data_IF_277046801466
#
_entry.id   IF_277046801466
#
_cell.length_a   1.000
_cell.length_b   1.000
_cell.length_c   1.000
_cell.angle_alpha   90.00
_cell.angle_beta   90.00
_cell.angle_gamma   90.00
#
_symmetry.space_group_name_H-M   'P 1'
#
loop_
_entity.id
_entity.type
_entity.pdbx_description
1 polymer ?
#
# COMPACT_ATOMS: atom_id res chain seq x y z
N UNK A 1 -10.23 -25.04 -3.89
CA UNK A 1 -9.02 -23.96 -3.30
C UNK A 1 -8.27 -23.89 -3.77
N UNK A 2 -8.31 -22.95 -4.80
CA UNK A 2 -7.61 -22.12 -5.78
C UNK A 2 -6.13 -21.85 -5.28
N UNK A 3 -5.10 -22.41 -5.74
CA UNK A 3 -3.84 -22.17 -5.61
C UNK A 3 -3.49 -20.82 -5.87
N UNK A 4 -3.42 -19.62 -5.66
CA UNK A 4 -3.74 -18.76 -5.82
C UNK A 4 -2.02 -18.24 -6.77
N UNK A 5 -2.38 -18.74 -8.13
CA UNK A 5 -0.74 -18.71 -8.62
C UNK A 5 0.10 -17.16 -8.45
N UNK A 6 0.98 -17.20 -8.82
CA UNK A 6 1.85 -15.96 -8.94
C UNK A 6 1.30 -14.77 -9.60
N UNK A 7 1.14 -15.36 -10.72
CA UNK A 7 0.43 -14.73 -11.83
C UNK A 7 -0.93 -14.04 -11.76
N UNK A 8 -1.76 -14.46 -10.65
CA UNK A 8 -2.83 -14.18 -10.62
C UNK A 8 -2.72 -13.40 -9.88
N UNK A 9 -1.95 -13.19 -8.58
CA UNK A 9 -2.24 -12.66 -7.71
C UNK A 9 -0.92 -11.06 -8.02
N UNK A 10 0.01 -11.28 -9.28
CA UNK A 10 0.49 -9.92 -9.77
C UNK A 10 -0.76 -9.32 -10.81
N UNK A 11 -1.45 -10.01 -11.63
CA UNK A 11 -2.54 -9.65 -12.39
C UNK A 11 -3.44 -8.76 -11.46
N UNK A 12 -4.01 -9.39 -10.16
CA UNK A 12 -5.27 -8.82 -9.65
C UNK A 12 -4.47 -7.24 -9.05
N UNK A 13 -2.93 -7.14 -8.33
CA UNK A 13 -2.52 -6.04 -7.57
C UNK A 13 -2.19 -5.23 -8.52
N UNK A 14 -1.88 -5.27 -9.93
CA UNK A 14 -1.81 -4.23 -11.16
C UNK A 14 -3.12 -3.85 -11.37
N UNK A 15 -4.22 -4.33 -10.91
CA UNK A 15 -5.37 -3.93 -11.42
C UNK A 15 -6.14 -3.12 -10.49
N UNK A 16 -5.85 -3.59 -9.20
CA UNK A 16 -5.61 -2.81 -8.02
C UNK A 16 -5.44 -1.78 -7.60
N UNK A 17 -4.03 -1.31 -7.99
CA UNK A 17 -3.59 -0.71 -7.98
C UNK A 17 -3.46 0.78 -9.34
N UNK A 18 -3.75 0.14 -10.63
CA UNK A 18 -3.58 0.65 -11.86
C UNK A 18 -2.13 1.17 -11.86
N UNK A 19 -0.61 0.67 -11.31
CA UNK A 19 0.22 0.46 -11.88
C UNK A 19 0.72 -0.60 -11.98
N UNK A 20 1.09 -0.61 -13.31
CA UNK A 20 1.98 -1.86 -14.08
C UNK A 20 3.82 -1.67 -13.60
N UNK A 21 4.08 -2.61 -13.00
CA UNK A 21 4.87 -3.25 -12.49
C UNK A 21 5.99 -3.60 -13.82
N UNK A 22 7.45 -2.99 -13.64
CA UNK A 22 8.41 -3.36 -14.35
C UNK A 22 9.09 -4.14 -13.89
N UNK A 23 9.17 -4.39 -12.38
CA UNK A 23 9.40 -5.22 -11.63
C UNK A 23 8.77 -6.59 -10.95
N UNK A 24 8.13 -6.99 -11.33
CA UNK A 24 6.94 -7.67 -10.43
C UNK A 24 7.25 -9.00 -9.35
N UNK A 25 8.42 -8.78 -9.07
CA UNK A 25 9.39 -9.31 -8.14
C UNK A 25 8.59 -8.55 -6.62
N UNK A 26 8.88 -7.16 -6.72
CA UNK A 26 8.37 -6.46 -5.78
C UNK A 26 7.23 -6.28 -5.17
N UNK A 27 6.20 -6.55 -6.64
CA UNK A 27 4.24 -6.93 -5.87
C UNK A 27 4.73 -8.08 -5.38
N UNK A 28 5.16 -9.02 -6.10
CA UNK A 28 5.00 -10.27 -5.23
C UNK A 28 5.53 -10.52 -4.23
N UNK A 29 7.14 -9.87 -3.98
CA UNK A 29 7.43 -9.52 -2.38
C UNK A 29 5.99 -8.47 -1.39
N UNK A 30 5.17 -7.86 -1.87
CA UNK A 30 4.49 -7.21 -1.14
C UNK A 30 3.06 -7.57 -0.49
N UNK A 31 2.94 -8.96 -1.76
CA UNK A 31 1.81 -9.39 -0.90
C UNK A 31 2.23 -10.95 -0.13
N UNK A 32 2.97 -11.37 -0.11
CA UNK A 32 3.55 -11.94 1.01
C UNK A 32 3.61 -11.73 2.61
N UNK A 33 2.69 -12.58 3.26
CA UNK A 33 2.28 -12.38 4.76
C UNK A 33 2.95 -13.33 5.50
N UNK A 34 3.18 -13.10 7.32
CA UNK A 34 3.54 -13.98 7.65
C UNK A 34 3.29 -15.45 7.69
N UNK A 35 3.88 -16.47 7.73
CA UNK A 35 3.92 -17.54 7.52
C UNK A 35 3.59 -18.21 5.55
N UNK A 36 3.52 -17.33 5.03
CA UNK A 36 3.74 -17.93 3.48
C UNK A 36 4.73 -18.83 3.40
N UNK A 37 4.94 -19.55 2.51
CA UNK A 37 5.27 -21.18 1.82
C UNK A 37 6.94 -19.89 1.13
N UNK A 38 7.31 -18.39 1.02
CA UNK A 38 8.18 -17.91 0.26
C UNK A 38 8.80 -17.33 1.69
N UNK A 39 9.08 -17.84 2.54
CA UNK A 39 9.54 -17.41 3.99
C UNK A 39 11.30 -17.26 3.78
N UNK A 40 11.43 -18.37 3.04
CA UNK A 40 12.97 -18.85 2.39
C UNK A 40 13.91 -17.60 1.36
N UNK A 41 13.03 -17.00 1.00
CA UNK A 41 12.84 -16.21 -0.27
C UNK A 41 13.29 -14.82 0.45
N UNK A 42 11.82 -14.67 1.61
CA UNK A 42 11.84 -13.34 1.91
C UNK A 42 11.68 -13.72 3.61
N UNK A 43 12.68 -13.73 3.85
CA UNK A 43 12.42 -13.94 5.67
C UNK A 43 11.91 -13.39 6.62
N UNK A 44 11.93 -11.55 6.17
CA UNK A 44 10.22 -10.75 7.03
C UNK A 44 9.18 -10.75 6.20
N UNK A 45 8.95 -11.57 5.34
CA UNK A 45 7.72 -11.57 4.37
C UNK A 45 7.93 -10.13 3.87
N UNK A 46 6.80 -9.11 3.63
CA UNK A 46 6.43 -8.10 2.89
C UNK A 46 7.23 -6.79 3.81
N UNK A 47 7.34 -6.94 5.43
CA UNK A 47 7.81 -6.04 6.55
C UNK A 47 8.29 -4.78 6.03
N UNK A 48 9.92 -5.57 5.22
CA UNK A 48 10.86 -4.52 4.45
C UNK A 48 9.92 -3.49 3.85
N UNK A 49 9.40 -3.87 2.97
CA UNK A 49 8.97 -3.20 2.26
C UNK A 49 7.70 -2.23 2.55
N UNK A 50 7.03 -2.77 3.58
CA UNK A 50 6.03 -1.98 4.24
C UNK A 50 7.07 -0.98 4.62
N UNK A 51 7.96 -1.00 5.31
CA UNK A 51 8.59 -0.04 5.97
C UNK A 51 8.78 1.27 5.13
N UNK A 52 9.44 0.98 3.69
CA UNK A 52 9.64 1.99 2.65
C UNK A 52 8.43 2.29 2.03
N UNK A 53 7.32 1.82 2.17
CA UNK A 53 5.93 2.30 1.51
C UNK A 53 6.04 3.09 2.96
N UNK A 54 5.12 3.00 4.36
CA UNK A 54 4.98 3.86 5.17
C UNK A 54 5.89 5.12 5.01
N UNK A 55 6.65 5.34 4.89
CA UNK A 55 7.71 6.57 4.49
C UNK A 55 7.71 6.90 3.73
N UNK A 56 7.44 6.67 2.24
CA UNK A 56 6.66 7.33 1.05
C UNK A 56 5.80 7.22 0.91
N UNK A 57 4.33 6.89 1.66
CA UNK A 57 3.05 7.26 1.87
C UNK A 57 3.50 8.75 2.81
N UNK A 58 3.85 8.84 3.48
CA UNK A 58 4.33 9.90 4.70
C UNK A 58 4.28 11.25 3.66
N UNK A 59 5.84 10.49 3.24
CA UNK A 59 6.74 11.76 2.34
C UNK A 59 5.88 12.48 1.17
N UNK A 60 4.73 11.40 0.65
CA UNK A 60 3.91 11.90 -0.86
C UNK A 60 3.02 12.82 -0.12
N UNK A 61 2.20 12.08 0.99
CA UNK A 61 1.30 13.46 1.68
C UNK A 61 1.89 14.90 1.79
N UNK A 62 3.09 14.72 2.50
CA UNK A 62 3.86 16.44 3.09
C UNK A 62 4.40 17.05 1.74
N UNK A 63 4.93 16.47 0.36
CA UNK A 63 4.94 17.17 -0.24
C UNK A 63 3.97 17.67 -1.13
N UNK A 64 2.34 16.76 -1.24
CA UNK A 64 1.35 17.21 -1.73
C UNK A 64 0.70 18.87 -0.74
N UNK A 65 1.23 18.56 0.47
CA UNK A 65 0.29 19.55 1.00
C UNK A 65 1.49 20.76 1.10
N UNK A 66 2.46 20.57 1.04
CA UNK A 66 3.56 21.39 1.05
C UNK A 66 3.32 23.02 0.32
N UNK A 67 2.37 22.82 -1.23
CA UNK A 67 2.23 23.82 -1.92
C UNK A 67 0.66 24.63 -0.89
N UNK A 68 0.41 24.00 0.19
CA UNK A 68 -0.46 24.45 0.40
C UNK A 68 -0.59 26.16 1.80
N UNK A 69 0.67 25.86 2.23
CA UNK A 69 0.87 27.17 2.87
C UNK A 69 0.38 26.82 4.71
N UNK A 70 -0.26 25.02 4.58
CA UNK A 70 -0.45 25.28 6.31
C UNK A 70 0.69 25.17 7.01
N UNK A 71 -0.29 25.58 8.43
CA UNK A 71 1.01 25.53 9.84
C UNK A 71 1.73 23.94 9.46
N UNK A 72 2.62 23.04 10.21
CA UNK A 72 3.45 22.26 10.45
C UNK A 72 2.70 21.38 11.25
N UNK A 73 1.90 21.82 12.18
CA UNK A 73 0.50 20.75 13.18
C UNK A 73 -0.31 20.31 12.42
N UNK A 74 -0.72 21.29 11.48
CA UNK A 74 -1.95 20.77 10.67
C UNK A 74 -1.42 19.76 9.76
N UNK A 75 -0.03 19.70 9.21
CA UNK A 75 0.36 19.12 7.83
C UNK A 75 0.35 17.36 8.74
N UNK A 76 1.26 17.53 10.08
CA UNK A 76 1.57 16.38 10.77
C UNK A 76 -0.19 15.28 11.12
N UNK A 77 -0.86 16.63 11.46
CA UNK A 77 -2.37 16.34 11.86
C UNK A 77 -2.85 15.21 10.63
N UNK A 78 -3.08 15.56 9.46
CA UNK A 78 -3.38 15.00 8.41
C UNK A 78 -2.38 14.05 7.90
N UNK A 79 -1.01 13.64 7.94
CA UNK A 79 -0.68 12.75 7.65
C UNK A 79 -0.76 12.14 8.93
N UNK A 80 -1.01 11.67 10.37
CA UNK A 80 -1.28 10.92 11.26
C UNK A 80 -2.76 10.29 11.39
N UNK A 81 -3.47 11.22 10.36
CA UNK A 81 -5.08 10.30 10.30
C UNK A 81 -5.14 9.72 8.97
N UNK A 82 -4.20 9.87 8.47
CA UNK A 82 -4.16 8.88 6.66
C UNK A 82 -2.72 7.65 7.22
N UNK A 83 -1.95 7.80 8.07
CA UNK A 83 -0.68 6.76 7.71
C UNK A 83 -1.36 5.87 9.13
N UNK A 84 -1.87 6.38 10.21
CA UNK A 84 -2.59 5.12 11.29
C UNK A 84 -2.87 3.74 10.64
N UNK A 85 -3.30 2.72 11.66
CA UNK A 85 -3.09 1.71 11.30
C UNK A 85 -4.71 1.35 10.69
N UNK A 86 -5.30 1.78 12.04
CA UNK A 86 -6.81 1.92 11.88
C UNK A 86 -7.26 2.23 10.36
N UNK A 87 -7.14 3.51 10.11
CA UNK A 87 -7.25 4.04 8.52
C UNK A 87 -7.01 3.21 7.79
N UNK A 88 -5.53 2.62 7.54
CA UNK A 88 -4.83 1.44 6.31
C UNK A 88 -5.73 -0.02 6.29
N UNK A 89 -5.79 -0.54 8.16
CA UNK A 89 -7.01 -1.19 7.80
C UNK A 89 -8.36 -1.44 6.99
N UNK A 90 -8.97 -0.12 7.91
CA UNK A 90 -10.12 0.15 7.08
C UNK A 90 -10.29 0.48 5.01
N UNK A 91 -9.69 0.60 4.95
CA UNK A 91 -9.16 1.33 3.62
C UNK A 91 -8.70 -0.19 2.81
N UNK A 92 -7.98 -0.63 3.20
CA UNK A 92 -7.82 -2.00 2.72
C UNK A 92 -8.62 -3.15 2.58
N UNK A 93 -9.28 -3.27 3.61
CA UNK A 93 -11.18 -3.71 3.60
C UNK A 93 -11.79 -3.40 2.42
N UNK A 94 -11.55 -2.05 2.76
CA UNK A 94 -13.10 -1.91 1.36
C UNK A 94 -12.33 -2.09 -0.02
N UNK A 95 -10.93 -2.27 0.15
CA UNK A 95 -10.45 -2.68 -1.51
C UNK A 95 -10.27 -3.97 -1.33
N UNK A 96 -10.77 -5.08 -0.55
CA UNK A 96 -10.62 -6.32 -0.35
C UNK A 96 -9.03 -6.53 -0.74
N UNK A 97 -8.01 -5.78 -0.15
CA UNK A 97 -6.65 -6.52 0.05
C UNK A 97 -6.22 -7.62 0.60
N UNK A 98 -7.15 -8.66 1.21
CA UNK A 98 -7.09 -9.44 1.55
C UNK A 98 -6.84 -10.81 0.71
N UNK A 99 -7.65 -10.33 -0.43
CA UNK A 99 -7.42 -11.19 -1.46
C UNK A 99 -6.25 -11.39 -2.04
N UNK A 100 -5.72 -10.33 -2.22
CA UNK A 100 -4.19 -10.31 -2.53
C UNK A 100 -3.15 -11.29 -1.45
N UNK A 101 -3.38 -11.15 -0.60
CA UNK A 101 -2.44 -11.34 1.06
C UNK A 101 -2.17 -13.63 0.46
N UNK A 102 -0.71 -13.19 0.44
CA UNK A 102 -0.13 -14.54 0.10
C UNK A 102 -0.15 -14.96 1.51
N UNK A 103 -0.84 -16.25 2.25
CA UNK A 103 -0.39 -16.47 3.58
C UNK A 103 -0.51 -18.30 3.30
N UNK A 104 -0.20 -18.81 4.50
CA UNK A 104 0.02 -20.37 4.91
C UNK A 104 -1.86 -20.56 4.76
N UNK A 105 -1.90 -21.53 3.71
CA UNK A 105 -3.01 -21.82 3.49
C UNK A 105 -3.85 -22.59 4.68
N UNK A 106 -3.19 -23.22 6.20
CA UNK A 106 -3.91 -23.75 7.51
C UNK A 106 -4.15 -22.28 8.20
N UNK A 107 -3.49 -21.01 7.56
CA UNK A 107 -4.15 -19.85 8.22
C UNK A 107 -5.77 -19.76 8.01
N UNK A 108 -6.78 -19.78 8.64
CA UNK A 108 -8.14 -19.97 7.84
C UNK A 108 -8.27 -18.64 8.75
N UNK A 109 -9.49 -18.20 8.01
CA UNK A 109 -10.34 -17.04 8.52
C UNK A 109 -9.44 -15.88 8.52
N UNK A 110 -9.94 -14.45 9.14
CA UNK A 110 -10.20 -13.21 8.40
C UNK A 110 -8.52 -12.90 8.87
N UNK A 111 -7.78 -11.82 7.70
CA UNK A 111 -6.38 -12.14 7.49
C UNK A 111 -6.32 -10.72 8.72
N UNK A 112 -5.18 -10.99 9.83
CA UNK A 112 -5.32 -9.60 10.23
C UNK A 112 -5.06 -8.73 10.53
N UNK A 113 -5.54 -7.61 11.06
CA UNK A 113 -5.84 -6.07 11.11
C UNK A 113 -4.08 -5.30 10.52
N UNK A 114 -3.17 -5.97 10.81
CA UNK A 114 -1.93 -5.61 10.95
C UNK A 114 -0.71 -6.31 9.65
N UNK A 115 -1.85 -7.22 9.57
CA UNK A 115 -1.29 -8.00 8.06
C UNK A 115 -2.20 -7.04 6.75
N UNK A 116 -3.13 -6.56 6.90
CA UNK A 116 -3.67 -5.55 5.94
C UNK A 116 -3.07 -4.27 5.80
N UNK A 117 -2.70 -3.89 7.27
CA UNK A 117 -1.88 -2.40 7.02
C UNK A 117 -0.80 -2.47 6.47
N UNK A 118 0.01 -4.07 6.93
CA UNK A 118 1.22 -3.62 6.10
C UNK A 118 1.93 -4.22 5.06
N UNK A 119 0.37 -5.00 4.58
CA UNK A 119 0.30 -4.78 2.48
C UNK A 119 -0.17 -3.88 1.98
N UNK A 120 -0.67 -3.17 2.43
CA UNK A 120 -1.17 -1.79 1.45
C UNK A 120 0.42 -1.28 1.42
N UNK A 121 1.05 -0.66 3.05
CA UNK A 121 1.75 -0.09 2.55
C UNK A 121 3.49 -0.71 2.46
N UNK A 122 3.26 -2.23 2.32
CA UNK A 122 4.44 -3.17 1.05
C UNK A 122 4.12 -2.36 -0.87
N UNK A 123 2.84 -2.56 -0.80
CA UNK A 123 2.34 -2.08 -2.21
C UNK A 123 2.51 -0.92 -2.55
N UNK A 124 2.72 -0.34 -2.09
CA UNK A 124 2.78 1.27 -2.17
C UNK A 124 4.62 2.02 -1.96
N UNK A 125 5.38 0.66 -1.21
CA UNK A 125 6.77 0.77 -1.25
C UNK A 125 7.28 0.26 -2.47
N UNK A 126 6.29 -1.16 -3.48
CA UNK A 126 7.35 -1.50 -4.13
C UNK A 126 6.78 -1.05 -5.57
N UNK A 127 5.66 -0.09 -5.58
CA UNK A 127 5.76 0.78 -6.54
C UNK A 127 6.00 2.22 -6.49
N UNK A 128 6.62 2.53 -5.28
CA UNK A 128 7.85 3.57 -5.20
C UNK A 128 9.26 2.90 -5.28
N UNK A 129 9.49 1.89 -5.26
CA UNK A 129 11.25 1.29 -5.69
C UNK A 129 10.55 1.24 -7.20
N UNK A 130 9.82 0.34 -7.42
CA UNK A 130 9.53 -0.28 -9.48
C UNK A 130 9.57 0.73 -10.11
N UNK A 131 8.56 2.39 -9.59
CA UNK A 131 8.77 3.73 -10.52
C UNK A 131 10.29 4.43 -10.64
N UNK A 132 11.08 4.41 -9.80
CA UNK A 132 12.38 4.92 -9.54
C UNK A 132 12.35 5.85 -8.25
N UNK A 133 11.73 5.53 -7.50
CA UNK A 133 11.31 6.90 -5.87
C UNK A 133 10.79 7.85 -6.41
N UNK A 134 9.26 7.89 -7.84
CA UNK A 134 8.62 8.45 -7.95
C UNK A 134 7.72 8.68 -6.86
N UNK A 135 7.23 10.06 -6.30
CA UNK A 135 6.26 9.93 -5.22
C UNK A 135 4.58 10.26 -6.60
N UNK A 136 5.16 10.79 -7.61
CA UNK A 136 3.68 10.87 -8.02
C UNK A 136 3.23 9.69 -8.48
N UNK A 137 3.75 8.75 -8.67
CA UNK A 137 3.16 7.32 -8.80
C UNK A 137 2.71 6.59 -7.69
N UNK A 138 3.33 7.08 -6.59
CA UNK A 138 2.98 6.52 -5.40
C UNK A 138 1.88 7.77 -5.02
N UNK A 139 1.49 8.69 -5.51
CA UNK A 139 0.24 9.48 -5.17
C UNK A 139 -1.11 8.93 -6.52
N UNK A 140 -0.74 8.41 -7.20
CA UNK A 140 -1.81 7.85 -8.35
C UNK A 140 -2.21 7.02 -7.55
N UNK A 141 -1.33 5.68 -7.22
CA UNK A 141 -1.64 4.57 -6.61
C UNK A 141 -2.78 5.07 -5.27
N UNK A 142 -2.48 5.72 -4.40
CA UNK A 142 -2.58 6.70 -3.31
C UNK A 142 -4.25 6.71 -3.31
N UNK A 143 -4.90 7.76 -5.39
CA UNK A 143 -5.86 8.37 -5.31
C UNK A 143 -6.75 7.09 -5.68
N UNK A 144 -6.02 5.61 -6.55
CA UNK A 144 -6.86 4.62 -6.75
C UNK A 144 -7.25 4.09 -5.83
N UNK A 145 -6.36 3.34 -4.71
CA UNK A 145 -7.00 3.19 -3.43
C UNK A 145 -8.00 3.63 -2.82
N UNK A 146 -7.98 5.44 -2.78
CA UNK A 146 -9.01 5.73 -1.78
C UNK A 146 -8.50 6.27 -0.55
N UNK A 147 -6.79 6.31 -0.58
CA UNK A 147 -6.52 6.80 1.01
C UNK A 147 -6.22 8.22 0.86
N UNK A 148 -6.35 9.01 -0.27
CA UNK A 148 -6.50 10.32 -0.08
C UNK A 148 -7.70 11.39 0.11
N UNK A 149 -7.73 12.09 1.14
CA UNK A 149 -8.80 12.77 1.41
C UNK A 149 -9.87 13.31 0.50
N UNK A 150 -11.16 13.17 -0.07
CA UNK A 150 -11.78 13.91 -1.29
C UNK A 150 -11.80 15.26 -0.93
N UNK A 151 -12.09 15.85 0.31
CA UNK A 151 -11.81 17.52 1.40
C UNK A 151 -10.40 17.74 0.59
N UNK A 152 -9.54 17.33 0.19
CA UNK A 152 -8.04 17.56 -0.12
C UNK A 152 -7.79 17.65 -1.65
N UNK A 153 -9.12 17.92 -2.56
CA UNK A 153 -8.75 18.88 -3.99
C UNK A 153 -9.02 20.11 -3.61
N UNK A 154 -8.10 20.90 -4.56
CA UNK A 154 -8.62 22.10 -4.50
C UNK A 154 -9.45 22.03 -5.57
N UNK A 155 -10.71 23.14 -4.52
CA UNK A 155 -11.51 23.61 -5.30
C UNK A 155 -11.21 24.08 -6.46
N UNK A 156 -11.49 23.02 -7.87
CA UNK A 156 -11.39 24.12 -9.36
C UNK A 156 -12.22 25.48 -9.59
N UNK A 157 -11.73 26.22 -9.29
CA UNK A 157 -12.54 27.03 -9.63
C UNK A 157 -12.30 27.57 -10.70
N UNK A 158 -13.48 27.25 -11.18
CA UNK A 158 -13.99 27.70 -12.73
C UNK A 158 -14.91 28.44 -12.62
#
# INVERSE_FOLDING_TARGET
MAFNDRETLITAGEVLTGHMFIDTELLWEAVQASGSNMAYMYPEENKRLAMIGDAALKLAILDALRSRNLPRGSMDSIVQRIVNNTNLERVGRRIHIEDLVNRNPSQQGIVPPRTVSDTLEAILGAVYLDSGSDLGAVRLVMANLGLWPEDSQPSASL
#
